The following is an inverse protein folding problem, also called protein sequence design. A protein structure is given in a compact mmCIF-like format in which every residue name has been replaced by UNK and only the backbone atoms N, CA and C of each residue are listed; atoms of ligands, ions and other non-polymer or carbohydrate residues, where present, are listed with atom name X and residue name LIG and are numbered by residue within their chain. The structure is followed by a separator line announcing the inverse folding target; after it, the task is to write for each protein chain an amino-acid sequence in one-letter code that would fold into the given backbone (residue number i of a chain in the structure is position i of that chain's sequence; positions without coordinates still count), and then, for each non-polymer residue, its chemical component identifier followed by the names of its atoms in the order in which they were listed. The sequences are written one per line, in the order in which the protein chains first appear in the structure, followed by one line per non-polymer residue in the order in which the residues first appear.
data_IF_610001460196
#
_entry.id   IF_610001460196
#
_cell.length_a   1.000
_cell.length_b   1.000
_cell.length_c   1.000
_cell.angle_alpha   90.00
_cell.angle_beta   90.00
_cell.angle_gamma   90.00
#
_symmetry.space_group_name_H-M   'P 1'
#
loop_
_entity.id
_entity.type
_entity.pdbx_description
1 polymer ?
#
# COMPACT_ATOMS: atom_id res chain seq x y z
N UNK A 1 -35.86 -24.65 11.53
CA UNK A 1 -34.84 -24.50 10.87
C UNK A 1 -33.29 -24.04 11.88
N UNK A 2 -32.82 -24.97 11.70
CA UNK A 2 -31.43 -25.24 12.70
C UNK A 2 -30.39 -23.78 12.46
N UNK A 3 -30.12 -23.00 13.31
CA UNK A 3 -29.48 -21.75 13.62
C UNK A 3 -28.17 -22.28 13.22
N UNK A 4 -27.50 -23.67 13.30
CA UNK A 4 -26.25 -24.06 13.47
C UNK A 4 -25.66 -23.85 11.50
N UNK A 5 -26.86 -24.10 10.98
CA UNK A 5 -26.39 -24.48 9.79
C UNK A 5 -26.76 -22.97 8.95
N UNK A 6 -26.94 -21.90 9.46
CA UNK A 6 -27.00 -19.85 8.65
C UNK A 6 -25.71 -19.87 9.09
N UNK A 7 -25.08 -20.38 10.45
CA UNK A 7 -23.81 -19.58 10.42
C UNK A 7 -22.73 -20.22 9.96
N UNK A 8 -22.80 -21.67 9.71
CA UNK A 8 -22.04 -22.02 8.56
C UNK A 8 -21.84 -21.54 7.15
N UNK A 9 -23.05 -21.29 6.42
CA UNK A 9 -23.14 -20.40 5.76
C UNK A 9 -22.25 -18.93 5.37
N UNK A 10 -22.61 -18.34 6.31
CA UNK A 10 -22.27 -16.85 6.63
C UNK A 10 -20.64 -16.94 6.72
N UNK A 11 -19.96 -18.37 7.32
CA UNK A 11 -18.72 -18.04 7.37
C UNK A 11 -17.82 -18.58 5.73
N UNK A 12 -18.83 -19.45 5.18
CA UNK A 12 -18.14 -19.27 3.54
C UNK A 12 -17.97 -18.51 2.74
N UNK A 13 -19.28 -17.47 2.92
CA UNK A 13 -19.44 -16.41 2.33
C UNK A 13 -18.39 -15.65 2.40
N UNK A 14 -17.72 -15.80 3.63
CA UNK A 14 -16.53 -14.80 3.81
C UNK A 14 -15.17 -15.04 2.94
N UNK A 15 -15.05 -16.19 2.91
CA UNK A 15 -13.60 -16.68 2.49
C UNK A 15 -13.97 -16.69 0.97
N UNK A 16 -14.72 -16.55 0.26
CA UNK A 16 -14.79 -16.34 -1.11
C UNK A 16 -15.02 -15.25 -2.03
N UNK A 17 -15.29 -14.25 -1.04
CA UNK A 17 -15.15 -12.51 -0.98
C UNK A 17 -13.67 -12.63 -1.03
N UNK A 18 -12.65 -12.85 -0.75
CA UNK A 18 -11.81 -12.12 -0.06
C UNK A 18 -10.34 -13.00 -1.56
N UNK A 19 -10.73 -13.63 -2.64
CA UNK A 19 -10.27 -13.95 -3.65
C UNK A 19 -10.15 -12.95 -4.90
N UNK A 20 -10.07 -11.71 -4.70
CA UNK A 20 -9.54 -10.59 -5.41
C UNK A 20 -8.51 -10.89 -6.43
N UNK A 21 -8.83 -11.86 -7.32
CA UNK A 21 -7.98 -12.04 -8.76
C UNK A 21 -6.52 -12.29 -8.34
N UNK A 22 -5.89 -13.39 -8.80
CA UNK A 22 -4.47 -13.40 -8.99
C UNK A 22 -4.03 -12.85 -10.40
N UNK A 23 -4.49 -11.44 -10.07
CA UNK A 23 -3.56 -10.58 -10.70
C UNK A 23 -1.81 -10.84 -10.69
N UNK A 24 -1.57 -12.08 -11.55
CA UNK A 24 -0.51 -12.36 -11.78
C UNK A 24 0.71 -11.28 -11.99
N UNK A 25 1.20 -10.58 -10.92
CA UNK A 25 1.54 -9.82 -10.89
C UNK A 25 3.23 -9.91 -12.55
N UNK A 26 3.29 -8.71 -12.98
CA UNK A 26 4.11 -8.94 -14.49
C UNK A 26 5.57 -8.00 -13.98
N UNK A 27 6.38 -8.28 -14.33
CA UNK A 27 7.67 -7.52 -13.99
C UNK A 27 8.08 -6.79 -14.59
N UNK A 28 7.16 -6.32 -15.84
CA UNK A 28 7.73 -6.09 -17.48
C UNK A 28 6.41 -5.04 -17.71
N UNK A 29 5.12 -4.83 -16.94
CA UNK A 29 4.26 -3.98 -16.87
C UNK A 29 4.84 -3.10 -15.57
N UNK A 30 4.53 -1.83 -16.52
CA UNK A 30 4.63 -0.39 -15.30
C UNK A 30 2.39 -0.43 -15.11
N UNK A 31 2.14 -0.42 -14.52
CA UNK A 31 0.42 0.80 -14.12
C UNK A 31 0.24 1.52 -13.66
N UNK A 32 0.34 2.86 -14.55
CA UNK A 32 0.31 4.33 -14.06
C UNK A 32 -0.71 4.81 -14.20
N UNK A 33 -1.74 4.30 -13.87
CA UNK A 33 -3.21 5.14 -14.61
C UNK A 33 -3.66 5.13 -12.64
N UNK A 34 -3.38 4.92 -11.24
CA UNK A 34 -4.01 5.38 -10.09
C UNK A 34 -2.93 6.39 -10.32
N UNK A 35 -1.70 6.36 -10.59
CA UNK A 35 -0.59 7.89 -10.48
C UNK A 35 -1.22 8.71 -11.05
N UNK A 36 -1.25 8.58 -12.61
CA UNK A 36 -1.89 9.39 -13.85
C UNK A 36 -3.31 10.08 -13.24
N UNK A 37 -4.21 9.11 -12.43
CA UNK A 37 -5.56 9.81 -12.17
C UNK A 37 -5.44 10.32 -10.60
N UNK A 38 -4.41 10.22 -10.19
CA UNK A 38 -4.54 11.03 -8.75
C UNK A 38 -3.54 12.05 -9.25
N UNK A 39 -2.65 12.49 -9.61
CA UNK A 39 -2.62 13.50 -10.77
C UNK A 39 -3.52 14.46 -11.34
N UNK A 40 -4.48 13.82 -11.98
CA UNK A 40 -5.45 14.58 -12.75
C UNK A 40 -6.13 15.11 -11.99
N UNK A 41 -6.85 14.52 -10.88
CA UNK A 41 -7.56 14.49 -10.02
C UNK A 41 -8.58 16.16 -9.73
N UNK A 42 -7.59 16.72 -10.03
CA UNK A 42 -8.00 18.58 -9.84
C UNK A 42 -8.33 19.16 -10.99
N UNK A 43 -8.66 18.47 -11.66
CA UNK A 43 -8.74 19.15 -13.16
C UNK A 43 -10.45 19.13 -12.71
N UNK A 44 -10.21 21.09 -13.93
CA UNK A 44 -12.07 21.48 -13.77
C UNK A 44 -13.07 21.01 -14.21
N UNK A 45 -12.76 19.93 -15.29
CA UNK A 45 -13.72 19.01 -15.95
C UNK A 45 -13.26 18.07 -16.27
N UNK A 46 -13.78 17.37 -16.91
CA UNK A 46 -13.13 15.70 -17.01
C UNK A 46 -12.53 15.88 -18.56
N UNK A 47 -12.59 16.53 -19.67
CA UNK A 47 -11.90 17.09 -20.94
C UNK A 47 -10.24 17.39 -20.12
N UNK A 48 -10.54 18.55 -19.44
CA UNK A 48 -9.06 18.77 -18.93
C UNK A 48 -8.65 17.71 -17.96
N UNK A 49 -8.92 16.73 -17.64
CA UNK A 49 -9.03 15.88 -16.83
C UNK A 49 -8.05 14.57 -17.84
N UNK A 50 -9.20 14.55 -18.56
CA UNK A 50 -7.98 13.28 -19.77
C UNK A 50 -6.83 14.03 -20.13
N UNK A 51 -6.87 15.27 -20.32
CA UNK A 51 -5.79 16.10 -21.10
C UNK A 51 -4.24 15.91 -20.06
N UNK A 52 -4.83 16.05 -18.60
CA UNK A 52 -4.02 16.11 -17.79
C UNK A 52 -3.19 14.66 -17.24
N UNK A 53 -4.22 13.46 -17.54
CA UNK A 53 -4.24 12.23 -17.35
C UNK A 53 -3.16 11.81 -18.73
N UNK A 54 -3.45 12.11 -19.77
CA UNK A 54 -2.18 11.37 -20.71
C UNK A 54 -1.19 11.99 -21.19
N UNK A 55 -0.91 13.72 -20.39
CA UNK A 55 0.18 14.18 -20.72
C UNK A 55 1.12 13.58 -19.08
N UNK A 56 0.64 13.26 -18.14
CA UNK A 56 1.17 12.05 -16.78
C UNK A 56 2.12 10.83 -17.67
N UNK A 57 0.89 10.40 -18.13
CA UNK A 57 1.29 8.97 -18.89
C UNK A 57 2.25 8.82 -19.74
N UNK A 58 2.22 10.25 -20.76
CA UNK A 58 3.51 10.29 -21.79
C UNK A 58 4.31 10.77 -21.11
N UNK A 59 4.43 11.42 -20.23
CA UNK A 59 6.15 11.66 -19.06
C UNK A 59 6.60 10.80 -18.81
N UNK A 60 5.65 9.55 -18.24
CA UNK A 60 6.00 8.59 -17.92
C UNK A 60 6.94 7.66 -18.54
N UNK A 61 6.60 7.68 -20.37
CA UNK A 61 6.93 6.70 -21.21
C UNK A 61 8.28 7.28 -21.59
N UNK A 62 9.62 6.95 -21.21
CA UNK A 62 10.85 6.75 -22.01
C UNK A 62 10.70 5.65 -22.64
N UNK A 63 11.13 5.13 -24.16
CA UNK A 63 11.81 4.09 -24.33
C UNK A 63 13.08 3.71 -24.69
N UNK A 64 14.19 5.00 -24.34
CA UNK A 64 15.54 5.17 -23.88
C UNK A 64 15.67 5.44 -22.92
N UNK A 65 14.95 5.42 -21.58
CA UNK A 65 15.63 5.84 -19.98
C UNK A 65 15.13 4.67 -19.60
N UNK A 66 15.44 5.10 -17.97
CA UNK A 66 14.92 4.57 -17.24
C UNK A 66 14.35 2.48 -17.69
N UNK A 67 13.07 2.50 -17.10
CA UNK A 67 12.59 1.17 -17.44
C UNK A 67 12.89 0.87 -18.67
N UNK A 68 12.92 1.74 -19.95
CA UNK A 68 13.12 1.25 -21.47
C UNK A 68 10.87 0.01 -21.64
N UNK A 69 10.68 0.70 -21.33
CA UNK A 69 8.93 0.48 -21.89
C UNK A 69 8.97 0.67 -23.37
N UNK A 70 8.50 -0.86 -23.71
CA UNK A 70 8.80 -0.41 -25.28
C UNK A 70 7.25 -0.11 -25.92
N UNK A 71 6.14 -0.07 -24.87
CA UNK A 71 4.34 -0.21 -25.64
C UNK A 71 3.82 0.73 -24.44
N UNK A 72 3.30 1.60 -25.12
CA UNK A 72 2.31 2.76 -24.32
C UNK A 72 0.88 2.16 -24.58
N UNK A 73 0.18 1.95 -23.36
CA UNK A 73 -1.41 1.85 -23.98
C UNK A 73 -2.11 3.28 -22.59
N UNK A 74 -2.94 4.07 -23.70
CA UNK A 74 -2.82 5.31 -23.20
C UNK A 74 -4.34 5.50 -24.02
N UNK A 75 -5.46 5.67 -22.64
CA UNK A 75 -6.39 5.60 -23.16
C UNK A 75 -7.48 7.08 -21.55
N UNK A 76 -8.37 7.67 -22.46
CA UNK A 76 -8.79 8.25 -21.16
C UNK A 76 -10.41 9.00 -21.99
N UNK A 77 -11.23 8.80 -20.82
CA UNK A 77 -12.93 9.32 -21.28
C UNK A 77 -12.99 9.94 -19.95
N UNK A 78 -13.38 11.32 -20.76
CA UNK A 78 -14.68 11.56 -19.60
C UNK A 78 -16.01 10.77 -18.91
N UNK A 79 -16.13 10.81 -18.14
CA UNK A 79 -17.40 10.71 -17.43
C UNK A 79 -18.64 11.11 -17.30
N UNK A 80 -19.17 10.64 -17.40
CA UNK A 80 -20.84 11.17 -17.83
C UNK A 80 -21.26 12.77 -16.80
N UNK A 81 -20.56 12.84 -15.90
CA UNK A 81 -20.67 13.62 -14.58
C UNK A 81 -19.92 15.04 -15.51
N UNK A 82 -19.61 14.63 -16.24
CA UNK A 82 -18.40 15.68 -16.87
C UNK A 82 -17.67 16.77 -16.01
N UNK A 83 -17.16 15.94 -14.81
CA UNK A 83 -16.31 16.73 -14.18
C UNK A 83 -14.67 15.53 -13.69
N UNK A 84 -14.82 14.03 -13.99
CA UNK A 84 -13.66 13.39 -14.13
C UNK A 84 -13.66 13.01 -15.13
N UNK A 85 -12.57 11.52 -15.39
CA UNK A 85 -12.69 10.94 -16.44
C UNK A 85 -11.90 9.32 -15.84
N UNK A 86 -12.31 8.63 -16.70
CA UNK A 86 -11.60 7.56 -17.03
C UNK A 86 -10.65 6.59 -17.63
N UNK A 87 -9.04 6.48 -17.36
CA UNK A 87 -8.47 6.78 -17.93
C UNK A 87 -7.36 4.79 -17.60
N UNK A 88 -6.71 4.75 -18.42
CA UNK A 88 -5.80 3.70 -18.36
C UNK A 88 -4.25 3.96 -18.61
N UNK A 89 -3.48 3.58 -18.10
CA UNK A 89 -2.00 4.00 -18.42
C UNK A 89 -1.26 2.76 -18.24
N UNK A 90 -1.07 2.01 -19.14
CA UNK A 90 -0.42 1.25 -19.41
C UNK A 90 0.78 1.04 -20.05
N UNK A 91 2.69 0.69 -19.44
CA UNK A 91 3.38 0.59 -20.16
C UNK A 91 3.88 -0.81 -19.97
N UNK A 92 4.04 -1.23 -20.61
CA UNK A 92 4.39 -3.02 -21.02
C UNK A 92 5.83 -3.24 -21.89
N UNK A 93 6.15 -4.17 -21.88
CA UNK A 93 7.64 -4.26 -22.08
C UNK A 93 9.04 -3.78 -21.80
N UNK A 94 8.63 -3.06 -20.38
CA UNK A 94 9.47 -2.79 -19.71
C UNK A 94 10.84 -3.28 -19.15
N UNK A 95 11.86 -3.08 -18.46
CA UNK A 95 12.90 -3.77 -17.87
C UNK A 95 12.23 -4.48 -16.48
N UNK A 96 12.43 -5.83 -16.59
CA UNK A 96 12.17 -6.74 -15.57
C UNK A 96 12.24 -6.05 -14.06
N UNK A 97 11.55 -5.76 -13.13
CA UNK A 97 11.82 -5.50 -11.81
C UNK A 97 12.09 -6.31 -11.01
N UNK A 98 13.18 -6.29 -10.34
CA UNK A 98 13.72 -7.62 -9.71
C UNK A 98 13.40 -6.93 -7.99
N UNK A 99 12.16 -8.18 -7.72
CA UNK A 99 12.13 -7.79 -6.11
C UNK A 99 13.28 -8.08 -5.16
N UNK A 100 13.57 -7.63 -4.40
CA UNK A 100 14.40 -7.67 -3.84
C UNK A 100 14.06 -8.17 -1.97
N UNK A 101 14.15 -9.51 -1.51
CA UNK A 101 13.47 -9.62 -0.31
C UNK A 101 14.79 -9.51 0.53
N UNK A 102 14.00 -8.76 1.93
CA UNK A 102 15.10 -8.30 3.05
C UNK A 102 14.42 -9.32 4.34
N UNK A 103 15.67 -10.35 4.35
CA UNK A 103 14.68 -10.70 6.32
C UNK A 103 15.61 -10.10 7.26
N UNK A 104 14.91 -9.51 7.95
CA UNK A 104 15.23 -9.26 9.27
C UNK A 104 15.44 -10.66 10.41
N UNK A 105 16.29 -10.63 11.05
CA UNK A 105 16.22 -11.65 11.88
C UNK A 105 16.17 -10.82 13.38
N UNK A 106 15.13 -11.22 14.27
CA UNK A 106 14.90 -10.73 15.42
C UNK A 106 16.06 -11.95 16.62
N UNK A 107 16.87 -10.97 17.55
CA UNK A 107 17.52 -12.30 18.50
C UNK A 107 16.34 -12.06 19.14
N UNK A 108 16.44 -13.53 19.78
CA UNK A 108 15.83 -13.59 21.20
C UNK A 108 16.19 -13.24 22.49
N UNK A 109 15.44 -13.08 23.46
CA UNK A 109 15.64 -12.02 24.59
C UNK A 109 16.32 -13.03 25.21
N UNK A 110 17.71 -12.65 25.54
CA UNK A 110 18.99 -13.09 26.74
C UNK A 110 17.86 -12.47 28.35
N UNK A 111 17.79 -13.78 28.96
CA UNK A 111 17.24 -13.81 29.67
C UNK A 111 18.61 -13.84 31.13
N UNK A 112 18.46 -12.06 31.11
CA UNK A 112 20.03 -12.44 32.05
C UNK A 112 19.29 -12.20 33.40
N UNK A 113 19.59 -13.07 34.18
CA UNK A 113 19.18 -13.53 35.55
C UNK A 113 18.29 -12.33 37.07
N UNK A 114 17.66 -13.16 37.01
CA UNK A 114 16.55 -12.16 38.12
C UNK A 114 16.96 -11.22 39.21
N UNK A 115 18.75 -11.44 39.70
CA UNK A 115 19.06 -10.93 40.42
C UNK A 115 19.27 -9.23 40.16
N UNK A 116 19.61 -9.35 38.67
CA UNK A 116 20.05 -7.39 38.82
C UNK A 116 19.14 -6.53 38.70
N UNK A 117 17.54 -6.95 38.62
CA UNK A 117 16.26 -6.22 39.28
C UNK A 117 16.27 -5.62 40.21
N UNK A 118 16.58 -6.47 41.07
CA UNK A 118 16.68 -6.55 42.48
C UNK A 118 17.57 -5.22 42.97
N UNK A 119 18.47 -5.24 42.20
CA UNK A 119 19.17 -4.14 43.03
C UNK A 119 18.77 -2.57 42.60
N UNK A 120 18.28 -2.42 41.11
CA UNK A 120 17.88 -1.30 40.65
C UNK A 120 16.24 -0.76 41.43
N UNK A 121 15.84 -2.03 41.81
CA UNK A 121 14.51 -1.15 42.64
C UNK A 121 14.71 -0.80 44.21
N UNK A 122 15.42 -0.85 44.74
CA UNK A 122 16.16 -0.96 46.74
C UNK A 122 16.88 0.54 46.50
N UNK A 123 16.95 1.31 45.31
CA UNK A 123 17.82 2.93 45.23
C UNK A 123 16.95 3.69 44.79
N UNK A 124 15.90 3.50 44.48
CA UNK A 124 15.27 4.11 44.28
C UNK A 124 13.85 4.59 44.74
N UNK A 125 13.44 3.62 45.50
CA UNK A 125 12.46 3.89 46.66
C UNK A 125 12.67 4.98 47.40
N UNK A 126 13.86 5.75 48.45
CA UNK A 126 13.75 7.32 49.29
C UNK A 126 13.59 8.18 48.25
N UNK A 127 13.16 8.41 47.18
CA UNK A 127 12.66 9.67 46.25
C UNK A 127 11.79 9.72 46.38
N UNK A 128 10.49 8.73 46.34
CA UNK A 128 9.74 8.56 46.61
C UNK A 128 8.89 8.78 47.76
N UNK A 129 9.23 9.02 49.22
CA UNK A 129 9.09 9.31 50.16
C UNK A 129 8.96 10.58 50.41
N UNK A 130 9.89 11.27 50.29
CA UNK A 130 9.87 13.00 50.08
C UNK A 130 9.02 13.77 49.64
N UNK A 131 8.36 13.44 48.81
CA UNK A 131 7.14 13.58 47.84
C UNK A 131 5.87 14.00 48.53
N UNK A 132 5.47 12.96 49.53
CA UNK A 132 4.21 13.33 50.35
C UNK A 132 4.19 13.75 51.39
N UNK A 133 5.89 14.34 51.92
CA UNK A 133 5.42 15.49 53.10
C UNK A 133 5.38 16.53 52.87
N UNK A 134 5.29 17.15 51.57
CA UNK A 134 4.48 18.59 51.51
C UNK A 134 3.53 18.46 50.59
N UNK A 135 2.47 18.36 51.73
CA UNK A 135 1.27 19.03 51.02
C UNK A 135 0.18 18.55 52.73
#
# INVERSE_FOLDING_TARGET
MNSRIVYAFALLAVFVSAQTDDDVWDPTVRDQTEFCGTMAQYAPDGEIYCKQFSTCCDRQFDPNNGDKCQVKESECSPTDDGRSGLGVCKLSNCTELVTTTTTTTTPAPLFESINAAYQAVTILAPLAAALFCVM
#
